data_IF_408489318647
#
_entry.id   IF_408489318647
#
_cell.length_a   1.000
_cell.length_b   1.000
_cell.length_c   1.000
_cell.angle_alpha   90.00
_cell.angle_beta   90.00
_cell.angle_gamma   90.00
#
_symmetry.space_group_name_H-M   'P 1'
#
loop_
_entity.id
_entity.type
_entity.pdbx_description
1 polymer ?
#
# COMPACT_ATOMS: atom_id res chain seq x y z
N UNK A 1 -20.04 1.00 0.75
CA UNK A 1 -21.35 1.26 1.50
C UNK A 1 -22.38 1.24 2.05
N UNK A 2 -23.05 1.52 3.46
CA UNK A 2 -24.00 0.97 4.12
C UNK A 2 -25.10 0.78 3.01
N UNK A 3 -25.76 -0.51 3.60
CA UNK A 3 -27.12 -1.23 2.78
C UNK A 3 -28.09 -0.21 2.35
N UNK A 4 -28.41 0.96 2.91
CA UNK A 4 -29.35 2.34 3.03
C UNK A 4 -28.93 2.98 1.06
N UNK A 5 -27.58 3.22 1.49
CA UNK A 5 -26.49 4.19 0.34
C UNK A 5 -26.87 3.28 -1.14
N UNK A 6 -26.72 1.76 -1.15
CA UNK A 6 -26.70 1.34 -2.21
C UNK A 6 -28.47 1.00 -2.92
N UNK A 7 -29.38 1.18 -1.86
CA UNK A 7 -30.74 1.09 -2.25
C UNK A 7 -30.78 2.78 -3.00
N UNK A 8 -30.53 3.15 -2.45
CA UNK A 8 -30.79 4.57 -2.81
C UNK A 8 -30.17 4.59 -4.10
N UNK A 9 -29.29 4.41 -4.63
CA UNK A 9 -28.93 4.54 -5.92
C UNK A 9 -29.35 3.67 -6.66
N UNK A 10 -29.86 2.01 -6.23
CA UNK A 10 -30.49 1.32 -7.39
C UNK A 10 -31.85 2.21 -7.58
N UNK A 11 -32.53 2.74 -6.69
CA UNK A 11 -33.98 3.43 -6.93
C UNK A 11 -33.50 4.96 -7.84
N UNK A 12 -32.59 5.27 -7.41
CA UNK A 12 -32.30 6.29 -8.54
C UNK A 12 -32.22 6.05 -10.27
N UNK A 13 -31.52 5.22 -10.27
CA UNK A 13 -31.24 4.09 -11.38
C UNK A 13 -32.15 3.60 -12.04
N UNK A 14 -33.17 3.06 -11.60
CA UNK A 14 -34.53 2.59 -11.53
C UNK A 14 -35.23 3.49 -12.73
N UNK A 15 -35.81 4.94 -11.82
CA UNK A 15 -36.51 6.15 -12.45
C UNK A 15 -36.11 6.26 -14.08
N UNK A 16 -35.08 6.62 -14.69
CA UNK A 16 -34.86 6.74 -16.08
C UNK A 16 -35.16 5.30 -17.05
N UNK A 17 -35.24 3.96 -16.45
CA UNK A 17 -35.61 2.74 -16.85
C UNK A 17 -36.59 2.53 -16.90
N UNK A 18 -37.55 3.12 -15.56
CA UNK A 18 -38.94 2.73 -15.68
C UNK A 18 -39.88 3.83 -16.23
N UNK A 19 -39.61 4.87 -16.45
CA UNK A 19 -40.24 6.35 -16.57
C UNK A 19 -40.49 5.99 -18.07
N UNK A 20 -39.98 5.43 -19.23
CA UNK A 20 -40.49 6.03 -20.80
C UNK A 20 -41.84 4.92 -20.38
N UNK A 21 -41.59 3.77 -19.60
CA UNK A 21 -42.77 2.74 -19.44
C UNK A 21 -44.32 3.43 -18.81
N UNK A 22 -44.11 4.15 -17.33
CA UNK A 22 -45.09 5.10 -16.59
C UNK A 22 -45.35 6.13 -17.95
N UNK A 23 -44.97 6.67 -18.90
CA UNK A 23 -45.02 7.67 -19.77
C UNK A 23 -45.94 7.03 -20.58
N UNK A 24 -45.73 6.11 -21.12
CA UNK A 24 -46.02 5.10 -22.28
C UNK A 24 -47.68 4.64 -21.60
N UNK A 25 -47.66 4.27 -20.29
CA UNK A 25 -49.05 3.94 -19.86
C UNK A 25 -50.07 5.11 -19.48
N UNK A 26 -49.32 6.47 -19.18
CA UNK A 26 -50.18 7.56 -18.71
C UNK A 26 -50.81 8.20 -19.91
N UNK A 27 -50.08 8.40 -21.37
CA UNK A 27 -50.50 8.44 -22.52
C UNK A 27 -51.87 7.60 -23.12
N UNK A 28 -52.01 6.19 -22.80
CA UNK A 28 -52.85 5.44 -22.99
C UNK A 28 -54.19 5.39 -22.41
N UNK A 29 -54.14 5.91 -21.35
CA UNK A 29 -55.29 6.03 -19.96
C UNK A 29 -56.06 7.09 -19.76
N UNK A 30 -54.84 8.42 -20.12
CA UNK A 30 -55.66 9.70 -19.69
C UNK A 30 -55.17 10.78 -20.93
N UNK A 31 -55.56 10.21 -22.58
CA UNK A 31 -54.98 11.52 -23.49
C UNK A 31 -55.50 12.88 -23.10
N UNK A 32 -54.48 13.78 -23.19
CA UNK A 32 -55.19 14.66 -23.27
C UNK A 32 -55.37 15.64 -22.24
N UNK A 33 -54.23 14.97 -20.79
CA UNK A 33 -54.46 15.66 -19.49
C UNK A 33 -53.13 15.99 -19.40
N UNK A 34 -52.31 15.61 -20.07
CA UNK A 34 -50.60 15.42 -20.18
C UNK A 34 -50.39 17.03 -19.96
N UNK A 35 -49.19 17.55 -18.72
CA UNK A 35 -48.38 18.51 -18.48
C UNK A 35 -47.18 18.02 -19.01
N UNK A 36 -47.21 19.04 -20.05
CA UNK A 36 -45.95 19.37 -20.85
C UNK A 36 -46.12 18.28 -22.68
N UNK A 37 -45.29 18.57 -23.25
CA UNK A 37 -45.02 17.33 -24.71
C UNK A 37 -43.71 16.59 -24.27
N UNK A 38 -43.80 15.20 -25.08
CA UNK A 38 -43.42 14.37 -25.06
C UNK A 38 -41.74 14.74 -25.17
N UNK A 39 -40.91 15.46 -26.14
CA UNK A 39 -39.86 16.16 -26.20
C UNK A 39 -39.57 17.25 -24.25
N UNK A 40 -40.42 17.86 -23.56
CA UNK A 40 -39.81 18.10 -22.75
C UNK A 40 -40.04 17.20 -21.54
N UNK A 41 -40.23 16.15 -21.13
CA UNK A 41 -40.43 14.51 -20.75
C UNK A 41 -39.04 14.40 -20.97
N UNK A 42 -39.04 14.02 -22.07
CA UNK A 42 -37.45 13.25 -22.68
C UNK A 42 -36.25 14.68 -22.57
N UNK A 43 -36.63 15.69 -22.18
CA UNK A 43 -35.52 16.47 -21.65
C UNK A 43 -35.30 16.57 -20.25
N UNK A 44 -36.42 16.26 -19.64
CA UNK A 44 -36.36 16.06 -18.16
C UNK A 44 -35.75 15.05 -17.84
N UNK A 45 -35.62 13.58 -18.41
CA UNK A 45 -34.77 12.67 -18.50
C UNK A 45 -33.85 12.47 -18.70
N UNK A 46 -32.99 13.40 -19.84
CA UNK A 46 -31.56 13.95 -20.24
C UNK A 46 -31.52 15.07 -19.28
N UNK A 47 -31.81 15.59 -18.62
CA UNK A 47 -31.60 16.56 -17.41
C UNK A 47 -31.04 15.55 -16.70
N UNK A 48 -31.71 14.85 -16.20
CA UNK A 48 -31.94 14.09 -14.74
C UNK A 48 -30.50 12.67 -14.82
N UNK A 49 -30.38 12.54 -16.12
CA UNK A 49 -29.55 10.80 -16.51
C UNK A 49 -28.18 12.33 -16.24
N UNK A 50 -28.12 13.30 -16.59
CA UNK A 50 -27.03 14.04 -17.13
C UNK A 50 -26.57 14.24 -15.26
N UNK A 51 -27.66 14.55 -14.85
CA UNK A 51 -27.18 15.02 -13.23
C UNK A 51 -26.69 14.14 -12.33
N UNK A 52 -27.02 12.54 -12.60
CA UNK A 52 -26.96 11.40 -11.88
C UNK A 52 -25.67 10.87 -11.89
N UNK A 53 -25.06 10.92 -13.46
CA UNK A 53 -23.96 10.85 -13.66
C UNK A 53 -22.96 11.46 -13.61
N UNK A 54 -23.22 12.94 -13.36
CA UNK A 54 -22.24 14.30 -13.07
C UNK A 54 -22.14 13.93 -11.41
N UNK A 55 -23.33 13.47 -10.76
CA UNK A 55 -22.83 13.44 -9.11
C UNK A 55 -21.60 12.23 -8.87
N UNK A 56 -22.55 10.77 -9.58
CA UNK A 56 -21.39 9.76 -9.59
C UNK A 56 -20.05 9.97 -9.80
N UNK A 57 -19.82 11.05 -11.26
CA UNK A 57 -18.82 10.99 -11.50
C UNK A 57 -17.60 11.96 -11.29
N UNK A 58 -18.36 12.84 -10.07
CA UNK A 58 -17.93 13.83 -9.01
C UNK A 58 -18.00 12.45 -7.06
N UNK A 59 -18.57 11.92 -7.03
CA UNK A 59 -18.03 10.95 -6.20
C UNK A 59 -16.99 10.26 -6.65
N UNK A 60 -16.85 9.56 -7.25
CA UNK A 60 -15.79 8.39 -8.04
C UNK A 60 -14.60 9.39 -7.63
N UNK A 61 -14.39 10.87 -8.65
CA UNK A 61 -13.33 11.64 -8.39
C UNK A 61 -12.51 11.92 -6.98
N UNK A 62 -13.76 12.33 -5.97
CA UNK A 62 -13.57 12.52 -4.75
C UNK A 62 -13.27 11.80 -3.98
N UNK A 63 -13.43 10.62 -3.98
CA UNK A 63 -12.82 9.21 -3.00
C UNK A 63 -12.07 9.00 -3.40
N UNK A 64 -11.55 8.87 -5.16
CA UNK A 64 -10.24 8.34 -5.67
C UNK A 64 -8.88 9.63 -5.11
N UNK A 65 -9.64 10.67 -5.18
CA UNK A 65 -8.36 12.50 -4.66
C UNK A 65 -8.14 11.49 -3.14
N UNK A 66 -9.36 11.25 -2.40
CA UNK A 66 -9.12 11.09 -1.01
C UNK A 66 -8.25 9.69 -0.48
N UNK A 67 -8.54 8.69 -1.25
CA UNK A 67 -7.63 7.33 -1.21
C UNK A 67 -5.90 7.89 -1.55
N UNK A 68 -5.92 8.97 -2.74
CA UNK A 68 -4.44 9.53 -3.12
C UNK A 68 -4.25 10.46 -2.04
N UNK A 69 -4.85 11.22 -1.64
CA UNK A 69 -4.42 11.96 -0.57
C UNK A 69 -3.73 11.26 1.05
N UNK A 70 -4.80 9.97 1.10
CA UNK A 70 -4.41 9.47 2.18
C UNK A 70 -3.24 8.15 2.10
N UNK A 71 -2.79 7.93 0.89
CA UNK A 71 -1.83 7.12 0.66
C UNK A 71 -0.43 7.93 1.54
N UNK A 72 0.19 6.30 1.88
CA UNK A 72 1.24 6.57 2.98
C UNK A 72 2.69 6.45 2.43
N UNK A 73 3.16 7.22 1.75
CA UNK A 73 4.62 6.93 1.28
C UNK A 73 5.54 7.23 2.21
N UNK A 74 6.52 6.24 1.99
CA UNK A 74 7.85 5.76 2.81
C UNK A 74 9.05 6.55 1.68
N UNK A 75 10.22 7.10 2.43
CA UNK A 75 11.49 7.38 2.12
C UNK A 75 12.73 6.24 2.61
N UNK A 76 12.78 5.23 1.74
CA UNK A 76 14.02 4.40 2.24
C UNK A 76 15.15 5.21 1.91
N UNK A 77 16.10 5.76 2.60
CA UNK A 77 17.63 6.22 2.19
C UNK A 77 18.81 5.73 2.96
N UNK A 78 20.14 5.57 2.42
CA UNK A 78 21.31 5.23 3.65
C UNK A 78 21.38 6.46 4.15
N UNK A 79 22.00 5.55 5.45
CA UNK A 79 21.99 6.26 7.15
C UNK A 79 23.65 6.46 7.07
N UNK A 80 24.65 7.01 6.46
CA UNK A 80 25.49 7.64 5.91
C UNK A 80 25.53 8.36 7.42
N UNK A 81 26.66 7.62 8.39
CA UNK A 81 27.11 8.21 9.80
C UNK A 81 26.30 7.97 10.99
N UNK A 82 25.59 6.80 11.25
CA UNK A 82 24.49 6.55 11.90
C UNK A 82 26.00 5.60 13.41
N UNK A 83 25.95 6.14 13.78
CA UNK A 83 27.02 4.87 14.77
C UNK A 83 26.16 5.10 16.61
N UNK A 84 24.88 4.95 16.34
CA UNK A 84 24.04 5.03 17.21
C UNK A 84 24.12 3.50 17.39
N UNK A 85 23.14 2.43 18.49
CA UNK A 85 22.37 1.81 18.46
C UNK A 85 21.31 2.07 17.68
N UNK A 86 20.93 0.96 16.45
CA UNK A 86 19.97 0.47 15.97
C UNK A 86 18.99 -1.02 15.82
N UNK A 87 17.72 -1.29 15.96
CA UNK A 87 17.57 -2.79 15.59
C UNK A 87 18.29 -3.20 14.17
N UNK A 88 18.38 -4.19 15.12
CA UNK A 88 19.70 -5.18 13.47
C UNK A 88 18.37 -6.22 13.27
N UNK A 89 18.12 -6.28 12.19
CA UNK A 89 17.46 -7.63 11.12
C UNK A 89 18.70 -8.11 10.16
N UNK A 90 18.19 -9.75 10.32
CA UNK A 90 19.17 -10.04 9.09
C UNK A 90 18.36 -11.21 8.28
N UNK A 91 18.83 -11.01 7.11
CA UNK A 91 18.29 -11.15 5.76
C UNK A 91 19.29 -12.45 5.13
N UNK A 92 18.52 -13.66 5.16
CA UNK A 92 19.18 -14.88 4.86
C UNK A 92 18.65 -15.83 4.05
N UNK A 93 18.38 -17.01 2.97
CA UNK A 93 17.67 -17.40 2.42
C UNK A 93 18.04 -19.11 3.48
N UNK A 94 18.37 -18.99 4.49
CA UNK A 94 19.21 -20.40 5.61
C UNK A 94 17.59 -20.29 6.54
N UNK A 95 17.07 -21.07 6.52
CA UNK A 95 16.16 -21.38 7.65
C UNK A 95 17.21 -20.99 9.23
N UNK A 96 16.31 -20.55 9.97
CA UNK A 96 17.27 -20.02 11.60
C UNK A 96 16.11 -21.42 12.14
N UNK A 97 16.90 -22.33 13.02
CA UNK A 97 16.02 -23.71 13.84
C UNK A 97 15.83 -22.39 15.23
N UNK A 98 14.12 -22.30 15.31
CA UNK A 98 13.46 -21.80 16.36
C UNK A 98 14.25 -22.40 17.58
N UNK A 99 14.36 -23.27 17.73
CA UNK A 99 14.55 -24.31 18.96
C UNK A 99 15.82 -24.23 19.76
N UNK A 100 16.79 -23.54 18.99
CA UNK A 100 18.24 -23.37 19.85
C UNK A 100 18.67 -22.09 19.21
N UNK A 101 18.70 -20.88 19.59
CA UNK A 101 18.98 -19.70 18.60
C UNK A 101 21.07 -19.78 19.45
N UNK A 102 20.99 -20.19 20.30
CA UNK A 102 23.14 -20.56 20.74
C UNK A 102 23.98 -20.96 19.33
N UNK A 103 22.95 -22.62 19.10
CA UNK A 103 23.80 -23.23 17.97
C UNK A 103 23.42 -22.66 16.52
N UNK A 104 22.85 -21.30 16.74
CA UNK A 104 21.85 -20.56 15.37
C UNK A 104 23.07 -20.27 14.59
N UNK A 105 23.44 -21.32 13.36
CA UNK A 105 24.63 -20.65 12.08
C UNK A 105 24.99 -19.81 11.94
N UNK A 106 23.59 -18.60 11.81
CA UNK A 106 24.49 -17.33 11.72
C UNK A 106 25.19 -16.59 12.74
N UNK A 107 26.28 -16.49 13.43
CA UNK A 107 27.08 -16.15 14.16
C UNK A 107 28.29 -16.39 13.52
N UNK A 108 28.33 -17.78 12.70
CA UNK A 108 29.56 -17.75 11.58
C UNK A 108 29.46 -17.64 10.14
N UNK A 109 28.16 -17.06 9.93
CA UNK A 109 27.77 -16.07 8.54
C UNK A 109 28.66 -14.87 7.93
N UNK A 110 29.09 -15.08 6.63
CA UNK A 110 29.81 -13.66 6.77
C UNK A 110 28.55 -13.13 6.27
N UNK A 111 28.45 -11.61 6.36
CA UNK A 111 27.75 -10.75 5.91
C UNK A 111 28.09 -9.27 5.58
N UNK A 112 27.19 -8.48 4.96
CA UNK A 112 27.17 -7.39 4.79
C UNK A 112 26.46 -6.86 5.52
N UNK A 113 26.95 -5.44 6.39
CA UNK A 113 25.97 -4.50 7.38
C UNK A 113 25.50 -3.43 6.33
N UNK A 114 24.46 -3.20 6.63
CA UNK A 114 23.68 -2.15 5.47
C UNK A 114 22.77 -1.16 6.47
N UNK A 115 23.43 -0.07 6.52
CA UNK A 115 22.73 0.84 7.39
C UNK A 115 21.64 1.64 7.09
N UNK A 116 20.57 1.59 7.46
CA UNK A 116 19.07 2.49 6.70
C UNK A 116 18.39 3.08 7.02
N UNK A 117 17.75 4.38 6.70
CA UNK A 117 16.40 5.33 7.36
C UNK A 117 15.37 5.08 6.63
N UNK A 118 14.46 4.91 7.43
CA UNK A 118 13.40 4.84 6.54
C UNK A 118 12.51 6.27 7.49
N UNK A 119 11.99 6.86 5.92
CA UNK A 119 10.80 8.63 6.82
C UNK A 119 9.83 8.15 6.31
N UNK A 120 8.92 8.53 6.98
CA UNK A 120 7.41 8.87 6.69
C UNK A 120 7.63 9.97 6.48
N UNK A 121 7.07 9.97 4.90
CA UNK A 121 7.11 11.45 3.85
C UNK A 121 5.54 11.95 3.92
N UNK A 122 4.87 11.45 4.33
CA UNK A 122 3.00 11.51 4.28
C UNK A 122 3.23 12.29 5.52
N UNK A 123 1.36 13.00 5.66
CA UNK A 123 0.91 13.54 6.93
C UNK A 123 0.21 13.16 7.58
N UNK A 124 -0.05 10.99 7.44
CA UNK A 124 -0.45 10.09 7.87
C UNK A 124 0.52 9.34 9.06
N UNK A 125 0.18 8.00 9.51
CA UNK A 125 0.58 7.36 10.18
C UNK A 125 1.02 5.70 9.02
N UNK A 126 1.99 5.67 9.44
CA UNK A 126 2.41 4.44 8.55
C UNK A 126 2.97 3.42 9.65
N UNK A 127 1.88 2.44 10.16
CA UNK A 127 1.72 1.21 10.56
C UNK A 127 2.38 -0.17 9.49
N UNK A 128 2.51 -0.85 10.60
CA UNK A 128 3.52 -2.10 9.72
C UNK A 128 3.80 -2.09 8.67
N UNK A 129 4.58 -1.10 8.75
CA UNK A 129 5.73 -0.90 8.17
C UNK A 129 6.71 -2.17 7.42
N UNK A 130 6.55 -2.25 6.43
CA UNK A 130 7.26 -3.78 6.24
C UNK A 130 8.17 -3.71 4.88
N UNK A 131 9.54 -4.41 4.71
CA UNK A 131 10.53 -4.38 4.05
C UNK A 131 11.10 -5.99 3.69
N UNK A 132 10.36 -6.48 3.00
CA UNK A 132 10.05 -7.38 1.80
C UNK A 132 10.75 -8.21 0.71
N UNK A 133 12.20 -8.70 0.58
CA UNK A 133 13.20 -9.21 -0.52
C UNK A 133 12.43 -9.10 -1.71
N UNK A 134 11.88 -9.01 -2.57
CA UNK A 134 11.60 -9.58 -3.97
C UNK A 134 12.35 -10.32 -4.44
N UNK A 135 12.16 -11.85 -5.10
CA UNK A 135 12.35 -12.67 -5.77
C UNK A 135 12.56 -14.27 -5.24
N UNK A 136 13.46 -15.66 -5.79
CA UNK A 136 12.87 -17.19 -5.59
C UNK A 136 13.79 -17.10 -4.78
N UNK A 137 15.13 -16.26 -4.14
CA UNK A 137 16.12 -16.73 -3.22
C UNK A 137 15.22 -17.53 -2.08
N UNK A 138 14.26 -17.17 -1.70
CA UNK A 138 13.70 -18.05 -0.57
C UNK A 138 13.82 -17.25 0.61
N UNK A 139 15.15 -15.86 0.65
CA UNK A 139 15.65 -15.39 2.02
C UNK A 139 14.47 -14.69 2.87
N UNK A 140 14.35 -14.97 3.81
CA UNK A 140 13.33 -14.37 4.73
C UNK A 140 14.18 -13.08 5.86
N UNK A 141 13.71 -11.88 6.56
CA UNK A 141 13.82 -11.12 7.16
C UNK A 141 13.33 -11.58 8.44
N UNK A 142 14.59 -11.33 9.08
CA UNK A 142 14.59 -12.28 10.69
C UNK A 142 15.23 -11.12 11.77
N UNK A 143 14.52 -10.70 12.81
CA UNK A 143 14.53 -10.19 14.20
C UNK A 143 15.57 -10.52 15.12
N UNK A 144 16.35 -9.92 15.90
CA UNK A 144 16.94 -10.55 17.30
C UNK A 144 15.83 -9.83 18.19
N UNK A 145 15.33 -10.85 19.43
CA UNK A 145 14.35 -10.41 20.22
C UNK A 145 15.30 -11.01 21.29
N UNK A 146 15.66 -9.83 21.90
CA UNK A 146 16.75 -9.86 23.00
C UNK A 146 16.13 -10.29 24.22
N UNK A 147 14.68 -10.22 24.88
CA UNK A 147 14.23 -10.75 26.30
C UNK A 147 13.72 -12.16 25.74
N UNK A 148 13.61 -12.65 24.92
CA UNK A 148 13.04 -14.18 24.09
C UNK A 148 14.59 -15.01 23.56
N UNK A 149 15.70 -13.99 23.37
CA UNK A 149 17.06 -15.32 23.04
C UNK A 149 16.79 -15.55 21.65
N UNK A 150 15.80 -15.12 20.94
CA UNK A 150 15.56 -15.63 19.32
C UNK A 150 15.32 -15.13 18.52
N UNK A 151 15.49 -15.47 17.40
CA UNK A 151 15.28 -14.59 15.69
C UNK A 151 13.96 -14.70 15.38
N UNK A 152 13.06 -14.16 15.36
CA UNK A 152 11.77 -13.64 14.91
C UNK A 152 11.86 -13.45 13.41
N UNK A 153 10.67 -14.12 12.66
CA UNK A 153 10.57 -13.30 11.72
C UNK A 153 9.77 -12.43 11.56
N UNK A 154 10.05 -11.20 10.76
CA UNK A 154 9.78 -9.84 10.85
C UNK A 154 8.80 -9.42 10.87
N UNK A 155 7.75 -9.66 10.50
CA UNK A 155 6.19 -9.19 10.73
C UNK A 155 6.07 -7.43 10.35
N UNK A 156 6.40 -6.82 11.12
CA UNK A 156 7.24 -5.30 11.20
C UNK A 156 8.12 -4.64 11.48
N UNK A 157 8.86 -3.94 10.88
CA UNK A 157 10.09 -2.87 11.14
C UNK A 157 9.73 -1.94 12.04
N UNK A 158 8.44 -1.18 11.81
CA UNK A 158 7.88 0.02 12.66
C UNK A 158 6.86 0.69 12.59
N UNK A 159 6.49 1.16 13.26
CA UNK A 159 5.28 2.08 13.66
C UNK A 159 6.33 3.53 12.90
N UNK A 160 5.49 3.99 12.29
CA UNK A 160 6.49 5.57 11.63
C UNK A 160 4.95 6.56 11.71
N UNK A 161 5.02 7.65 12.79
CA UNK A 161 4.11 9.12 13.15
C UNK A 161 5.07 10.32 11.46
N UNK A 162 3.67 10.96 11.32
CA UNK A 162 3.63 11.56 9.86
C UNK A 162 5.42 12.73 10.12
N UNK A 163 5.78 12.24 9.29
CA UNK A 163 7.52 12.95 8.88
C UNK A 163 8.43 12.35 10.04
N UNK A 164 8.09 11.17 10.50
CA UNK A 164 9.16 10.38 11.68
C UNK A 164 10.35 9.85 10.55
N UNK A 165 11.53 9.60 11.21
CA UNK A 165 12.29 8.83 10.40
C UNK A 165 12.87 7.89 12.03
N UNK A 166 13.44 6.53 10.90
CA UNK A 166 14.24 5.65 11.60
C UNK A 166 15.06 4.81 11.37
N UNK A 167 15.87 4.91 11.63
CA UNK A 167 17.41 4.13 11.45
C UNK A 167 17.11 2.74 11.76
N UNK A 168 17.57 1.92 10.92
CA UNK A 168 18.03 0.11 10.82
C UNK A 168 19.40 -0.30 10.40
N UNK A 169 19.32 -1.33 10.97
CA UNK A 169 20.85 -1.82 10.38
C UNK A 169 19.92 -3.42 10.28
N UNK A 170 20.65 -3.68 8.98
CA UNK A 170 20.60 -5.30 7.95
C UNK A 170 21.64 -5.72 7.82
N UNK A 171 22.06 -6.96 8.48
CA UNK A 171 22.84 -8.11 8.23
C UNK A 171 22.43 -9.02 6.56
N UNK A 172 23.32 -8.67 5.79
CA UNK A 172 22.90 -9.42 4.48
C UNK A 172 23.76 -10.80 3.82
N UNK A 173 22.78 -12.26 3.92
CA UNK A 173 23.88 -13.17 3.64
C UNK A 173 24.41 -12.77 2.79
N UNK A 174 26.37 -13.09 2.62
CA UNK A 174 27.00 -12.90 1.43
C UNK A 174 27.04 -13.64 0.78
N UNK A 175 26.05 -15.41 0.45
CA UNK A 175 25.48 -15.62 -0.71
C UNK A 175 24.52 -14.93 -1.41
N UNK A 176 23.69 -14.17 -0.98
CA UNK A 176 22.55 -13.22 -1.15
C UNK A 176 23.43 -12.29 -2.53
N UNK A 177 24.32 -11.75 -1.92
CA UNK A 177 25.33 -10.91 -2.43
C UNK A 177 26.32 -11.14 -3.72
N UNK A 178 26.96 -12.37 -3.03
CA UNK A 178 27.81 -13.09 -4.24
C UNK A 178 26.92 -13.04 -5.56
N UNK A 179 25.78 -13.42 -5.66
CA UNK A 179 25.49 -13.99 -7.09
C UNK A 179 24.24 -12.77 -7.16
N UNK A 180 24.04 -11.61 -6.54
CA UNK A 180 23.41 -10.38 -7.58
C UNK A 180 24.01 -8.84 -7.06
N UNK A 181 23.82 -7.91 -8.06
CA UNK A 181 24.34 -6.45 -7.81
C UNK A 181 23.93 -5.28 -7.51
N UNK A 182 22.30 -6.61 -7.45
CA UNK A 182 21.00 -5.77 -6.97
C UNK A 182 19.94 -6.28 -6.24
N UNK A 183 19.51 -5.99 -5.36
CA UNK A 183 18.71 -6.64 -4.57
C UNK A 183 17.21 -6.22 -4.75
N UNK A 184 15.95 -6.20 -5.44
CA UNK A 184 14.94 -5.74 -5.32
C UNK A 184 14.14 -6.03 -3.94
N UNK A 185 13.09 -4.67 -3.49
CA UNK A 185 12.20 -4.88 -1.96
C UNK A 185 11.20 -4.47 -2.28
N UNK A 186 10.64 -4.64 -1.74
CA UNK A 186 8.83 -4.20 -1.68
C UNK A 186 8.72 -3.41 -0.09
N UNK A 187 8.74 -2.41 -0.20
CA UNK A 187 8.81 -1.66 0.82
C UNK A 187 7.06 -1.35 1.00
N UNK A 188 6.65 -1.86 2.26
CA UNK A 188 4.90 -1.50 2.00
C UNK A 188 4.52 -0.56 3.46
N UNK A 189 3.21 -0.62 4.00
CA UNK A 189 3.14 0.07 5.37
C UNK A 189 1.45 0.20 4.94
N UNK A 190 0.73 0.17 6.05
CA UNK A 190 -0.72 0.03 5.98
C UNK A 190 -0.66 1.64 7.12
N UNK A 191 -2.08 2.55 6.54
CA UNK A 191 -2.33 3.86 7.10
C UNK A 191 -3.29 3.20 8.39
N UNK A 192 -4.00 4.19 9.74
CA UNK A 192 -4.85 3.74 10.33
C UNK A 192 -6.28 3.99 9.95
N UNK A 193 -6.46 4.27 8.52
CA UNK A 193 -7.63 3.56 7.38
C UNK A 193 -7.62 2.31 6.85
N UNK A 194 -6.64 1.14 7.33
CA UNK A 194 -6.10 -0.14 6.67
C UNK A 194 -6.34 -0.07 4.84
N UNK A 195 -5.70 1.40 4.69
CA UNK A 195 -5.23 1.34 2.63
C UNK A 195 -3.10 1.00 2.98
N UNK A 196 -3.58 -0.14 2.80
CA UNK A 196 -2.44 -0.25 2.28
C UNK A 196 -1.13 0.53 0.86
N UNK A 197 -0.04 0.54 1.22
CA UNK A 197 0.85 1.26 0.35
C UNK A 197 1.84 0.44 -0.33
N UNK A 198 2.50 0.34 -1.45
CA UNK A 198 3.67 -0.99 -1.79
C UNK A 198 4.45 0.19 -2.35
N UNK A 199 5.75 0.16 -2.27
CA UNK A 199 6.70 0.78 -2.91
C UNK A 199 8.02 -0.45 -3.26
N UNK A 200 8.07 -0.67 -4.78
CA UNK A 200 9.65 -1.16 -4.97
C UNK A 200 10.51 -0.31 -4.90
N UNK A 201 11.85 -0.39 -3.96
CA UNK A 201 12.76 -0.33 -3.51
C UNK A 201 14.09 -1.20 -4.21
N UNK A 202 14.91 -0.63 -4.59
CA UNK A 202 16.38 -1.50 -5.46
C UNK A 202 17.65 -0.93 -4.23
N UNK A 203 17.97 -1.73 -3.73
CA UNK A 203 19.34 -1.91 -3.31
C UNK A 203 20.59 -2.33 -3.81
N UNK A 204 21.28 -0.78 -4.46
CA UNK A 204 22.47 -1.64 -5.58
C UNK A 204 23.83 -1.94 -4.60
N UNK A 205 24.35 -2.76 -4.63
CA UNK A 205 25.25 -3.22 -4.41
C UNK A 205 26.78 -3.14 -4.87
N UNK A 206 27.26 -1.88 -4.56
CA UNK A 206 29.20 -2.11 -5.04
C UNK A 206 30.24 -2.50 -4.23
N UNK A 207 30.30 -3.76 -5.00
CA UNK A 207 30.99 -4.82 -4.78
C UNK A 207 32.45 -4.26 -4.32
N UNK A 208 32.94 -3.52 -5.07
CA UNK A 208 34.57 -2.64 -5.32
C UNK A 208 34.57 -1.44 -4.23
N UNK A 209 33.18 -1.36 -3.73
CA UNK A 209 33.56 0.04 -2.98
C UNK A 209 33.28 -0.33 -1.27
N UNK A 210 33.09 -1.42 -1.39
CA UNK A 210 32.02 -1.72 -0.23
C UNK A 210 30.83 -0.99 0.41
N UNK A 211 30.16 -0.23 -0.87
CA UNK A 211 29.28 0.53 -0.62
C UNK A 211 27.57 -0.22 -1.39
N UNK A 212 26.83 0.54 -0.82
CA UNK A 212 25.51 0.34 -1.11
C UNK A 212 24.73 1.58 -1.53
N UNK A 213 23.46 1.39 -2.30
CA UNK A 213 22.49 2.83 -2.41
C UNK A 213 21.33 2.15 -2.62
N UNK A 214 20.55 2.72 -1.92
CA UNK A 214 18.94 2.51 -1.66
C UNK A 214 18.00 3.41 -3.07
N UNK A 215 17.26 3.06 -3.46
CA UNK A 215 17.26 3.56 -4.84
C UNK A 215 15.51 3.12 -5.07
N UNK A 216 14.20 3.90 -4.95
CA UNK A 216 13.10 4.00 -5.41
C UNK A 216 12.55 3.57 -6.67
N UNK A 217 11.78 2.72 -7.46
CA UNK A 217 11.42 2.51 -8.54
C UNK A 217 10.16 3.16 -8.52
N UNK A 218 10.00 3.97 -9.76
CA UNK A 218 8.97 4.97 -9.71
C UNK A 218 8.15 4.41 -10.83
#
# INVERSE_FOLDING_TARGET
>A
MKKSGFIILLLLISVPLFFPLFIKVYMTYAPGKMVGDINGWLGFLGGYTGGLLAFISAYFIYRNEKLSRERTLLHISNAKDFSGEAPMSVLTPRLIDQADPEVARITFLAFIEVTFEVMNVSDNFANDVQLKLLGRSGAILWSYHAELDQYLEYESIALLQASQSRVFKMKIDNHLVSSHEVLDFELSSTNLFGQTTKQDVQLLLHKEAKGYLFKHRT
#
